data_IF_937449760708
#
_entry.id   IF_937449760708
#
_cell.length_a   1.000
_cell.length_b   1.000
_cell.length_c   1.000
_cell.angle_alpha   90.00
_cell.angle_beta   90.00
_cell.angle_gamma   90.00
#
_symmetry.space_group_name_H-M   'P 1'
#
loop_
_entity.id
_entity.type
_entity.pdbx_description
1 polymer ?
#
# COMPACT_ATOMS: atom_id res chain seq x y z
N UNK A 1 3.96 -21.76 -25.68
CA UNK A 1 4.38 -20.96 -24.79
C UNK A 1 5.83 -20.01 -24.48
N UNK A 2 6.11 -19.40 -25.01
CA UNK A 2 7.38 -18.96 -24.20
C UNK A 2 7.90 -18.75 -22.71
N UNK A 3 8.82 -19.19 -22.14
CA UNK A 3 8.66 -18.67 -20.74
C UNK A 3 8.91 -17.60 -20.56
N UNK A 4 8.53 -17.74 -19.34
CA UNK A 4 9.21 -16.10 -18.52
C UNK A 4 10.47 -15.59 -17.74
N UNK A 5 11.08 -14.67 -18.33
CA UNK A 5 12.72 -14.39 -18.25
C UNK A 5 12.81 -13.92 -16.18
N UNK A 6 13.77 -14.98 -16.25
CA UNK A 6 14.27 -15.13 -13.95
C UNK A 6 15.05 -14.32 -13.65
N UNK A 7 15.60 -13.18 -14.55
CA UNK A 7 16.55 -12.32 -14.41
C UNK A 7 15.63 -11.23 -14.50
N UNK A 8 15.47 -10.36 -13.08
CA UNK A 8 14.53 -8.95 -13.17
C UNK A 8 15.49 -8.69 -12.21
N UNK A 9 15.84 -7.07 -13.27
CA UNK A 9 16.78 -6.18 -12.61
C UNK A 9 15.74 -5.15 -11.74
N UNK A 10 16.16 -3.99 -11.18
CA UNK A 10 15.10 -3.12 -10.35
C UNK A 10 14.67 -2.08 -11.54
N UNK A 11 12.96 -1.56 -11.19
CA UNK A 11 12.48 -1.47 -12.47
C UNK A 11 13.14 0.10 -12.58
N UNK A 12 13.16 0.64 -14.34
CA UNK A 12 13.79 1.86 -14.34
C UNK A 12 13.16 3.06 -13.86
N UNK A 13 13.70 3.93 -12.89
CA UNK A 13 13.35 4.84 -12.56
C UNK A 13 12.15 5.65 -13.43
N UNK A 14 12.08 6.18 -14.37
CA UNK A 14 11.17 6.80 -15.19
C UNK A 14 9.92 5.73 -14.84
N UNK A 15 10.10 4.62 -14.62
CA UNK A 15 8.77 3.96 -15.26
C UNK A 15 8.23 3.77 -13.82
N UNK A 16 8.80 3.73 -12.86
CA UNK A 16 8.63 3.40 -11.54
C UNK A 16 7.88 4.78 -10.90
N UNK A 17 8.42 5.90 -10.92
CA UNK A 17 7.73 7.53 -10.82
C UNK A 17 6.28 7.61 -11.65
N UNK A 18 6.09 7.12 -12.43
CA UNK A 18 5.19 7.32 -13.21
C UNK A 18 3.90 6.64 -12.74
N UNK A 19 4.43 5.34 -12.29
CA UNK A 19 3.61 4.25 -12.14
C UNK A 19 2.97 4.56 -10.48
N UNK A 20 3.93 5.21 -9.71
CA UNK A 20 3.73 5.34 -7.82
C UNK A 20 3.03 6.64 -8.25
N UNK A 21 3.10 7.64 -8.79
CA UNK A 21 2.00 8.80 -8.63
C UNK A 21 0.90 8.31 -9.21
N UNK A 22 0.20 7.35 -10.20
CA UNK A 22 -0.56 6.91 -10.55
C UNK A 22 -1.33 6.37 -9.56
N UNK A 23 -0.59 6.17 -9.14
CA UNK A 23 -1.05 4.86 -7.55
C UNK A 23 -1.00 6.10 -6.50
N UNK A 24 -0.55 7.19 -6.23
CA UNK A 24 -0.92 8.23 -4.91
C UNK A 24 -2.24 8.91 -5.67
N UNK A 25 -3.12 8.46 -6.71
CA UNK A 25 -4.40 9.24 -7.03
C UNK A 25 -5.16 8.01 -6.83
N UNK A 26 -5.05 6.93 -7.67
CA UNK A 26 -5.75 5.95 -7.79
C UNK A 26 -6.13 5.22 -5.78
N UNK A 27 -4.99 5.68 -5.03
CA UNK A 27 -5.25 4.97 -3.47
C UNK A 27 -5.66 5.92 -2.78
N UNK A 28 -6.20 7.39 -3.35
CA UNK A 28 -6.60 8.38 -2.32
C UNK A 28 -7.46 7.92 -1.38
N UNK A 29 -8.49 6.83 -1.64
CA UNK A 29 -8.95 6.32 -0.52
C UNK A 29 -8.70 5.32 0.76
N UNK A 30 -7.47 4.89 0.07
CA UNK A 30 -6.64 4.38 1.75
C UNK A 30 -6.06 5.64 2.19
N UNK A 31 -5.78 7.11 1.71
CA UNK A 31 -5.29 7.58 2.64
C UNK A 31 -6.62 8.42 3.56
N UNK A 32 -7.81 8.48 2.92
CA UNK A 32 -8.88 9.16 3.50
C UNK A 32 -9.08 8.20 4.90
N UNK A 33 -9.27 6.60 4.72
CA UNK A 33 -9.40 6.00 5.58
C UNK A 33 -7.87 5.91 7.00
N UNK A 34 -6.60 6.04 6.51
CA UNK A 34 -5.64 6.45 7.30
C UNK A 34 -5.99 7.82 8.19
N UNK A 35 -6.53 8.54 7.52
CA UNK A 35 -6.31 10.12 8.05
C UNK A 35 -8.14 10.00 9.22
N UNK A 36 -8.52 8.84 9.14
CA UNK A 36 -9.98 8.62 9.86
C UNK A 36 -9.12 8.55 11.10
N UNK A 37 -9.16 9.37 12.30
CA UNK A 37 -9.08 8.66 13.73
C UNK A 37 -9.53 7.70 14.92
N UNK A 38 -10.57 7.66 14.02
CA UNK A 38 -11.64 6.48 14.70
C UNK A 38 -11.76 5.34 14.45
N UNK A 39 -10.34 4.99 13.64
CA UNK A 39 -9.80 3.90 13.52
C UNK A 39 -8.89 3.59 14.62
N UNK A 40 -8.98 3.76 15.56
CA UNK A 40 -7.80 3.95 16.74
C UNK A 40 -8.94 3.56 18.44
N UNK A 41 -9.03 2.41 18.99
CA UNK A 41 -9.96 2.17 20.13
C UNK A 41 -10.05 3.38 21.28
N UNK A 42 -8.99 4.26 21.47
CA UNK A 42 -8.78 4.99 22.36
C UNK A 42 -9.91 6.28 21.45
N UNK A 43 -10.44 6.80 20.66
CA UNK A 43 -10.91 7.62 19.81
C UNK A 43 -12.77 6.92 20.01
N UNK A 44 -12.76 5.97 19.70
CA UNK A 44 -13.64 5.31 19.15
C UNK A 44 -14.15 4.22 19.44
N UNK A 45 -15.42 3.73 19.35
CA UNK A 45 -16.10 2.06 19.79
C UNK A 45 -15.38 1.21 18.96
N UNK A 46 -14.88 -0.12 19.90
CA UNK A 46 -14.17 -1.16 18.82
C UNK A 46 -14.93 -1.41 17.74
N UNK A 47 -16.40 -1.31 17.57
CA UNK A 47 -17.07 -1.92 16.50
C UNK A 47 -16.56 -0.76 15.25
N UNK A 48 -16.54 0.54 15.36
CA UNK A 48 -16.12 1.24 14.17
C UNK A 48 -14.42 1.27 14.06
N UNK A 49 -13.39 0.71 14.83
CA UNK A 49 -12.07 0.53 14.29
C UNK A 49 -12.10 -0.91 13.59
N UNK A 50 -13.22 -1.58 14.03
CA UNK A 50 -13.05 -2.95 13.25
C UNK A 50 -13.38 -2.82 12.09
N UNK A 51 -14.45 -2.18 11.91
CA UNK A 51 -14.88 -1.67 10.43
C UNK A 51 -13.81 -0.78 9.61
N UNK A 52 -13.19 -0.12 9.84
CA UNK A 52 -12.29 0.87 9.34
C UNK A 52 -10.82 -0.31 9.26
N UNK A 53 -10.53 -0.94 9.87
CA UNK A 53 -9.63 -2.10 9.80
C UNK A 53 -10.00 -2.89 8.68
N UNK A 54 -11.20 -3.53 8.14
CA UNK A 54 -11.80 -4.58 7.22
C UNK A 54 -11.53 -3.56 6.25
N UNK A 55 -12.10 -2.21 5.92
CA UNK A 55 -12.04 -1.05 4.59
C UNK A 55 -10.46 -1.28 4.48
N UNK A 56 -9.51 -1.10 5.46
CA UNK A 56 -8.21 -0.96 5.16
C UNK A 56 -7.60 -2.16 4.93
N UNK A 57 -7.54 -2.84 4.89
CA UNK A 57 -7.92 -4.37 4.00
C UNK A 57 -8.00 -4.69 3.02
N UNK A 58 -9.32 -4.37 2.37
CA UNK A 58 -9.76 -4.38 1.32
C UNK A 58 -9.47 -3.29 0.73
N UNK A 59 -9.22 -2.23 1.04
CA UNK A 59 -8.32 -1.21 0.13
C UNK A 59 -6.80 -1.54 -0.24
N UNK A 60 -6.07 -2.27 0.74
CA UNK A 60 -4.74 -2.98 0.08
C UNK A 60 -5.11 -3.96 -1.04
N UNK A 61 -5.81 -5.10 -0.36
CA UNK A 61 -6.25 -6.02 -1.64
C UNK A 61 -6.41 -5.57 -2.74
N UNK A 62 -7.43 -4.30 -3.01
CA UNK A 62 -8.09 -3.97 -4.14
C UNK A 62 -6.54 -3.33 -5.24
N UNK A 63 -5.71 -2.33 -4.07
CA UNK A 63 -4.73 -1.71 -4.68
C UNK A 63 -3.68 -2.79 -5.40
N UNK A 64 -3.89 -4.22 -4.80
CA UNK A 64 -2.92 -5.30 -5.94
C UNK A 64 -3.65 -5.95 -6.71
N UNK A 65 -4.86 -5.64 -6.53
CA UNK A 65 -5.68 -6.37 -7.76
C UNK A 65 -5.42 -5.14 -8.73
N UNK A 66 -5.70 -3.77 -8.60
CA UNK A 66 -5.66 -2.42 -9.75
C UNK A 66 -4.45 -2.22 -10.10
N UNK A 67 -3.71 -2.80 -8.85
CA UNK A 67 -1.88 -1.55 -9.42
C UNK A 67 -1.60 -2.23 -11.57
N UNK A 68 -1.76 -3.38 -11.35
CA UNK A 68 -1.17 -3.73 -13.04
C UNK A 68 -2.02 -3.18 -13.95
N UNK A 69 -2.86 -3.06 -14.19
CA UNK A 69 -3.92 -2.32 -14.84
C UNK A 69 -3.55 -0.59 -15.24
N UNK A 70 -3.33 -0.07 -14.04
CA UNK A 70 -2.63 0.86 -13.74
C UNK A 70 -1.23 1.30 -14.10
N UNK A 71 -0.56 0.32 -13.88
CA UNK A 71 1.03 0.15 -14.36
C UNK A 71 0.92 -0.04 -16.08
N UNK A 72 0.02 -0.88 -17.03
CA UNK A 72 -0.58 -1.16 -17.85
C UNK A 72 -0.50 0.25 -19.03
N UNK A 73 -1.21 1.10 -18.49
CA UNK A 73 -1.93 2.64 -18.75
C UNK A 73 -0.62 3.30 -18.98
N UNK A 74 -0.13 3.50 -17.89
CA UNK A 74 0.85 4.97 -17.39
C UNK A 74 2.64 4.36 -17.89
N UNK A 75 2.32 2.84 -18.45
CA UNK A 75 3.70 2.38 -18.30
C UNK A 75 3.73 1.39 -19.57
N UNK A 76 2.74 1.10 -20.94
CA UNK A 76 2.77 0.05 -21.56
C UNK A 76 4.26 -0.42 -21.65
N UNK A 77 3.80 -2.31 -22.05
CA UNK A 77 4.99 -2.68 -22.63
C UNK A 77 4.98 -3.89 -23.37
N UNK A 78 4.52 -3.15 -24.69
CA UNK A 78 4.33 -3.93 -25.62
C UNK A 78 2.60 -4.81 -25.47
N UNK A 79 2.71 -5.96 -26.81
CA UNK A 79 1.05 -6.55 -26.68
C UNK A 79 0.70 -7.05 -25.37
N UNK A 80 1.66 -8.17 -24.72
CA UNK A 80 1.31 -8.39 -23.56
C UNK A 80 0.74 -7.99 -22.40
N UNK A 81 1.29 -6.44 -22.35
CA UNK A 81 1.56 -5.03 -21.22
C UNK A 81 0.59 -3.83 -21.95
N UNK A 82 -0.76 -4.35 -21.45
CA UNK A 82 -1.44 -3.05 -22.24
C UNK A 82 -2.59 -3.10 -21.31
N UNK A 83 -3.42 -1.61 -21.71
CA UNK A 83 -4.60 -1.56 -20.29
C UNK A 83 -5.66 -2.35 -20.75
N UNK A 84 -5.62 -3.40 -21.41
CA UNK A 84 -6.95 -4.43 -21.48
C UNK A 84 -6.42 -5.99 -21.23
N UNK A 85 -5.08 -6.22 -21.33
CA UNK A 85 -4.45 -7.61 -21.09
C UNK A 85 -3.44 -7.71 -20.27
N UNK A 86 -3.68 -6.50 -19.06
CA UNK A 86 -2.55 -6.86 -17.81
C UNK A 86 -3.01 -7.50 -16.91
N UNK A 87 -4.16 -7.75 -16.48
CA UNK A 87 -4.99 -9.08 -15.60
C UNK A 87 -5.02 -9.85 -16.55
N UNK A 88 -4.93 -10.07 -17.33
CA UNK A 88 -5.04 -11.92 -18.22
C UNK A 88 -3.86 -12.09 -18.31
N UNK A 89 -2.90 -11.23 -18.50
CA UNK A 89 -0.91 -11.72 -18.56
C UNK A 89 -1.45 -11.67 -17.44
N UNK A 90 -1.50 -11.16 -16.00
CA UNK A 90 -1.23 -11.40 -14.30
C UNK A 90 -1.70 -12.73 -14.37
N UNK A 91 -3.06 -13.38 -14.54
CA UNK A 91 -3.64 -14.52 -14.18
C UNK A 91 -2.84 -15.52 -15.26
N UNK A 92 -2.45 -15.75 -16.06
CA UNK A 92 -1.33 -16.46 -16.81
C UNK A 92 -0.34 -16.32 -16.21
N UNK A 93 0.74 -15.36 -15.52
CA UNK A 93 1.94 -16.00 -15.09
C UNK A 93 1.61 -16.51 -13.69
N UNK A 94 0.36 -16.50 -12.79
CA UNK A 94 -0.27 -17.00 -11.94
C UNK A 94 -0.44 -18.30 -12.38
N UNK A 95 -0.43 -18.71 -13.49
CA UNK A 95 -1.09 -20.52 -13.50
C UNK A 95 0.27 -20.73 -14.38
N UNK A 96 1.08 -20.14 -14.86
CA UNK A 96 2.45 -20.69 -16.04
C UNK A 96 3.42 -20.80 -15.18
N UNK A 97 3.57 -19.61 -14.04
CA UNK A 97 4.95 -19.40 -13.21
C UNK A 97 4.14 -18.84 -11.45
N UNK A 98 3.90 -19.74 -11.07
CA UNK A 98 3.19 -19.41 -9.56
C UNK A 98 4.46 -19.31 -9.04
N UNK A 99 5.70 -19.80 -9.17
CA UNK A 99 6.80 -19.36 -8.35
C UNK A 99 7.24 -18.10 -8.32
N UNK A 100 7.56 -17.74 -9.52
CA UNK A 100 8.14 -15.75 -9.88
C UNK A 100 6.69 -15.30 -9.26
N UNK A 101 5.56 -15.69 -9.80
CA UNK A 101 4.67 -14.57 -9.00
C UNK A 101 3.95 -14.47 -7.31
N UNK A 102 4.91 -15.63 -6.79
CA UNK A 102 4.61 -15.31 -5.59
C UNK A 102 5.90 -15.15 -4.95
N UNK A 103 6.95 -14.86 -5.89
CA UNK A 103 8.03 -14.23 -5.02
C UNK A 103 7.97 -12.51 -5.32
N UNK A 104 7.25 -12.54 -6.72
CA UNK A 104 7.01 -11.13 -6.49
C UNK A 104 5.98 -10.44 -5.34
N UNK A 105 5.05 -11.37 -4.81
CA UNK A 105 4.02 -11.08 -3.84
C UNK A 105 4.49 -10.97 -2.80
N UNK A 106 5.76 -11.61 -2.25
CA UNK A 106 6.42 -11.57 -1.22
C UNK A 106 7.00 -10.37 -1.23
N UNK A 107 7.82 -10.05 -1.94
CA UNK A 107 8.81 -8.54 -2.10
C UNK A 107 7.62 -7.64 -1.54
N UNK A 108 6.43 -7.67 -2.52
CA UNK A 108 5.60 -6.59 -2.15
C UNK A 108 5.07 -6.52 -0.69
N UNK A 109 4.97 -8.04 0.03
CA UNK A 109 4.49 -8.18 1.35
C UNK A 109 5.74 -7.90 2.33
N UNK A 110 7.15 -7.75 2.06
CA UNK A 110 8.25 -7.73 2.68
C UNK A 110 8.39 -5.86 2.32
N UNK A 111 7.82 -5.50 1.74
CA UNK A 111 7.87 -4.09 1.50
C UNK A 111 6.78 -3.07 2.37
N UNK A 112 5.79 -3.69 2.14
CA UNK A 112 4.40 -3.48 2.96
C UNK A 112 4.68 -3.41 4.87
N UNK A 113 5.38 -4.60 5.19
CA UNK A 113 5.45 -5.18 6.15
C UNK A 113 7.20 -3.74 7.04
N UNK A 114 8.04 -3.52 6.40
CA UNK A 114 8.84 -2.30 6.26
C UNK A 114 8.10 -0.75 6.68
N UNK A 115 6.89 -1.02 5.45
CA UNK A 115 6.20 0.57 5.33
C UNK A 115 5.38 0.35 6.85
N UNK A 116 4.93 -0.82 7.46
CA UNK A 116 3.82 -0.51 8.82
C UNK A 116 5.29 -0.61 9.96
N UNK A 117 6.41 -1.14 9.64
CA UNK A 117 7.17 -0.65 10.66
C UNK A 117 7.71 0.83 11.11
N UNK A 118 8.15 1.59 9.55
CA UNK A 118 8.08 2.94 9.42
C UNK A 118 6.77 4.10 10.24
N UNK A 119 5.54 3.24 10.04
CA UNK A 119 4.72 3.85 10.61
C UNK A 119 4.54 3.81 12.04
N UNK A 120 5.20 2.56 12.68
CA UNK A 120 5.25 2.52 13.55
C UNK A 120 5.75 2.97 14.43
N UNK A 121 7.35 3.07 13.66
CA UNK A 121 8.70 4.14 14.33
C UNK A 121 8.28 5.73 14.53
N UNK A 122 7.61 6.37 13.53
CA UNK A 122 7.09 7.73 13.50
C UNK A 122 6.21 7.81 14.41
N UNK A 123 5.52 6.78 15.15
CA UNK A 123 4.74 7.32 15.81
C UNK A 123 5.19 7.29 17.34
N UNK A 124 6.68 6.33 17.36
CA UNK A 124 7.69 6.40 18.78
C UNK A 124 7.96 7.31 18.88
N UNK A 125 8.76 8.53 17.49
CA UNK A 125 9.04 9.16 17.47
C UNK A 125 8.49 10.55 18.04
N UNK A 126 7.04 10.92 17.05
CA UNK A 126 6.15 11.54 18.07
C UNK A 126 4.67 11.14 17.74
N UNK A 127 4.10 10.79 19.13
CA UNK A 127 3.30 10.57 19.64
C UNK A 127 2.22 11.55 19.30
N UNK A 128 0.92 10.44 19.00
CA UNK A 128 -0.15 11.63 18.56
C UNK A 128 -1.42 11.40 19.85
N UNK A 129 -1.05 10.26 20.93
CA UNK A 129 -1.85 10.41 22.10
C UNK A 129 -1.32 10.22 23.17
N UNK A 130 -1.39 10.60 23.96
CA UNK A 130 -1.03 10.84 25.51
C UNK A 130 -1.56 11.18 26.87
N UNK A 131 -1.28 10.90 27.95
CA UNK A 131 -2.50 11.00 29.41
C UNK A 131 -2.38 12.43 29.36
N UNK A 132 -3.56 12.85 29.52
CA UNK A 132 -3.83 14.06 29.67
C UNK A 132 -3.61 14.71 31.39
N UNK A 133 -2.73 15.20 31.78
CA UNK A 133 -2.28 15.32 32.57
C UNK A 133 -3.61 16.18 33.98
N UNK A 134 -4.42 16.67 33.64
CA UNK A 134 -5.37 17.30 34.05
C UNK A 134 -6.67 16.51 34.07
N UNK A 135 -6.28 15.12 34.01
CA UNK A 135 -7.73 13.49 34.00
C UNK A 135 -7.19 12.89 35.75
N UNK A 136 -5.80 13.35 36.11
CA UNK A 136 -5.45 13.71 37.60
C UNK A 136 -6.10 13.96 38.52
N UNK A 137 -6.56 15.23 38.53
CA UNK A 137 -7.30 16.23 39.40
C UNK A 137 -8.67 16.62 39.14
N UNK A 138 -9.16 16.05 38.01
CA UNK A 138 -10.91 16.34 37.68
C UNK A 138 -11.19 15.09 36.56
N UNK A 139 -11.67 14.32 36.94
CA UNK A 139 -12.26 13.12 36.43
C UNK A 139 -13.32 13.19 35.69
N UNK A 140 -13.95 14.11 35.10
CA UNK A 140 -14.59 14.71 34.06
C UNK A 140 -13.50 14.89 32.81
N UNK A 141 -12.96 15.16 32.71
CA UNK A 141 -11.55 15.75 31.49
C UNK A 141 -11.37 14.44 31.00
N UNK A 142 -11.31 14.53 29.59
CA UNK A 142 -11.30 13.63 28.83
C UNK A 142 -9.28 12.82 29.37
N UNK A 143 -9.55 11.54 29.39
CA UNK A 143 -7.90 10.56 29.85
C UNK A 143 -7.04 10.86 28.60
N UNK A 144 -7.47 11.35 27.55
CA UNK A 144 -6.19 11.02 26.24
C UNK A 144 -6.19 12.36 25.53
N UNK A 145 -5.01 12.99 25.47
CA UNK A 145 -4.89 14.07 24.22
C UNK A 145 -4.79 13.41 23.41
N UNK A 146 -5.08 14.12 22.53
CA UNK A 146 -5.24 13.55 21.00
C UNK A 146 -4.16 14.47 19.53
N UNK A 147 -3.72 14.48 19.30
CA UNK A 147 -2.83 15.74 18.15
C UNK A 147 -2.83 15.07 16.61
N UNK A 148 -3.94 15.41 16.15
CA UNK A 148 -4.41 15.13 14.74
C UNK A 148 -2.82 15.28 13.75
N UNK A 149 -2.23 16.37 14.15
CA UNK A 149 -1.03 16.86 13.10
C UNK A 149 -0.03 15.66 13.18
N UNK A 150 0.15 14.52 14.64
CA UNK A 150 1.05 13.71 14.81
C UNK A 150 0.63 12.12 14.03
N UNK A 151 -0.96 11.99 14.22
CA UNK A 151 -1.39 10.91 13.69
C UNK A 151 -1.63 11.36 11.93
N UNK A 152 -1.87 12.25 11.72
CA UNK A 152 -1.88 12.68 10.20
C UNK A 152 -0.87 12.39 9.43
N UNK A 153 0.72 12.65 9.87
CA UNK A 153 2.09 12.33 9.95
C UNK A 153 2.29 11.24 9.23
N UNK A 154 1.65 10.26 10.63
CA UNK A 154 1.91 8.65 10.42
C UNK A 154 1.00 8.30 9.19
N UNK A 155 -0.36 8.58 9.02
CA UNK A 155 -0.77 8.00 8.00
C UNK A 155 -0.19 8.42 6.70
N UNK A 156 0.55 9.50 6.51
CA UNK A 156 1.08 9.84 5.12
C UNK A 156 1.91 9.25 5.31
N UNK A 157 2.68 8.82 6.19
CA UNK A 157 4.01 7.91 5.89
C UNK A 157 3.88 6.83 5.73
N UNK A 158 2.59 6.02 5.99
CA UNK A 158 2.21 4.43 5.59
C UNK A 158 1.50 4.73 4.30
N UNK A 159 0.96 5.77 3.72
CA UNK A 159 0.45 5.97 2.49
C UNK A 159 1.35 5.69 1.33
N UNK A 160 2.35 6.79 1.90
CA UNK A 160 3.58 6.85 0.70
C UNK A 160 4.21 5.27 0.12
N UNK A 161 4.36 4.87 1.63
CA UNK A 161 5.27 3.82 1.47
C UNK A 161 4.66 2.24 0.87
N UNK A 162 3.21 2.36 1.47
CA UNK A 162 2.04 1.21 0.63
C UNK A 162 1.91 1.77 -0.79
N UNK A 163 1.81 2.97 -1.50
CA UNK A 163 1.70 2.97 -2.53
C UNK A 163 3.09 2.59 -3.79
N UNK A 164 4.28 2.91 -2.76
CA UNK A 164 5.86 2.56 -3.42
C UNK A 164 5.89 0.98 -3.09
N UNK A 165 5.35 0.18 -2.70
CA UNK A 165 5.37 -1.54 -2.70
C UNK A 165 4.73 -1.83 -3.29
N UNK A 166 3.31 -0.90 -3.89
CA UNK A 166 2.18 -1.54 -5.05
C UNK A 166 2.79 -1.06 -6.05
N UNK A 167 3.39 -0.19 -6.44
CA UNK A 167 4.24 0.42 -7.89
C UNK A 167 5.13 -0.37 -8.17
N UNK A 168 5.87 -0.70 -7.33
CA UNK A 168 7.48 -1.75 -6.89
C UNK A 168 6.51 -3.49 -7.44
N UNK A 169 5.48 -3.94 -7.15
CA UNK A 169 5.04 -5.33 -7.12
C UNK A 169 4.05 -5.09 -8.82
N UNK A 170 3.70 -3.48 -9.53
CA UNK A 170 3.14 -3.59 -10.54
C UNK A 170 4.32 -3.45 -11.55
N UNK A 171 5.51 -2.90 -11.50
CA UNK A 171 6.73 -2.69 -11.89
C UNK A 171 7.48 -4.22 -12.36
N UNK A 172 7.52 -4.93 -10.99
CA UNK A 172 8.40 -6.07 -11.56
C UNK A 172 7.15 -7.37 -12.22
N UNK A 173 5.81 -7.24 -11.68
CA UNK A 173 5.06 -7.80 -12.73
C UNK A 173 4.87 -7.57 -14.16
N UNK A 174 5.20 -5.93 -14.85
CA UNK A 174 5.47 -5.82 -15.94
C UNK A 174 7.10 -6.21 -16.54
N UNK A 175 8.14 -6.37 -15.77
CA UNK A 175 8.79 -6.75 -16.37
C UNK A 175 9.29 -8.38 -16.79
N UNK A 176 8.18 -8.97 -15.61
CA UNK A 176 8.39 -10.64 -15.97
C UNK A 176 7.41 -10.40 -17.22
N UNK A 177 6.64 -10.17 -17.48
CA UNK A 177 5.57 -10.48 -18.58
C UNK A 177 6.48 -9.36 -20.10
N UNK A 178 7.47 -8.35 -20.15
CA UNK A 178 8.27 -7.80 -20.70
C UNK A 178 9.60 -8.60 -21.43
N UNK A 179 9.97 -9.12 -20.47
CA UNK A 179 11.41 -9.64 -20.37
C UNK A 179 11.39 -11.04 -20.92
N UNK A 180 10.32 -11.81 -21.24
CA UNK A 180 10.21 -12.99 -21.28
C UNK A 180 10.08 -12.82 -23.33
N UNK A 181 11.03 -12.30 -23.36
CA UNK A 181 10.77 -12.08 -25.29
C UNK A 181 12.16 -12.32 -25.53
#
# INVERSE_FOLDING_TARGET
>A
MQPFSRRVGVPAGAVFGRVYVALLIVQLPLLAVLLTPQSRSRVSSESVAGVLTVVLIGLVLAGLVVSPAVCARVAPGGARWRAGSALSTVRALRRDDRRAYLLRLGEWAGIYVLAQCLGGLSALVRPYIWDNPRFGADPAADRWVFHYGNYATQGVVIYLAVCAATAWYACRLRQLATDGR
#
